data_IF_481815351623
#
_entry.id   IF_481815351623
#
_cell.length_a   1.000
_cell.length_b   1.000
_cell.length_c   1.000
_cell.angle_alpha   90.00
_cell.angle_beta   90.00
_cell.angle_gamma   90.00
#
_symmetry.space_group_name_H-M   'P 1'
#
loop_
_entity.id
_entity.type
_entity.pdbx_description
1 polymer ?
#
# COMPACT_ATOMS: atom_id res chain seq x y z
N UNK A 1 -16.39 1.56 -13.72
CA UNK A 1 -15.99 1.14 -14.93
C UNK A 1 -15.60 -0.73 -14.73
N UNK A 2 -14.62 -0.98 -14.03
CA UNK A 2 -14.20 -2.75 -14.16
C UNK A 2 -14.82 -3.35 -13.36
N UNK A 3 -15.76 -2.92 -11.69
CA UNK A 3 -17.11 -3.59 -11.45
C UNK A 3 -18.17 -3.82 -12.32
N UNK A 4 -18.46 -2.72 -12.94
CA UNK A 4 -19.50 -3.08 -13.60
C UNK A 4 -19.12 -4.04 -14.91
N UNK A 5 -18.30 -4.26 -15.80
CA UNK A 5 -18.05 -4.76 -16.98
C UNK A 5 -17.93 -6.18 -16.25
N UNK A 6 -16.96 -6.30 -15.17
CA UNK A 6 -17.22 -7.54 -14.66
C UNK A 6 -18.15 -8.54 -14.18
N UNK A 7 -19.31 -7.53 -13.18
CA UNK A 7 -20.67 -7.90 -12.99
C UNK A 7 -21.26 -8.48 -14.87
N UNK A 8 -21.46 -7.71 -15.47
CA UNK A 8 -22.15 -7.91 -17.08
C UNK A 8 -21.73 -9.16 -17.67
N UNK A 9 -20.60 -9.34 -17.47
CA UNK A 9 -19.93 -10.43 -17.99
C UNK A 9 -20.53 -11.80 -17.45
N UNK A 10 -20.22 -11.70 -15.91
CA UNK A 10 -20.57 -13.08 -15.23
C UNK A 10 -22.38 -13.27 -15.79
N UNK A 11 -23.22 -12.30 -15.50
CA UNK A 11 -24.34 -12.28 -16.05
C UNK A 11 -24.35 -13.03 -17.28
N UNK A 12 -23.70 -12.39 -18.34
CA UNK A 12 -23.82 -12.87 -19.76
C UNK A 12 -23.18 -14.64 -19.72
N UNK A 13 -22.53 -15.06 -19.12
CA UNK A 13 -21.87 -15.87 -18.50
C UNK A 13 -22.88 -17.01 -18.28
N UNK A 14 -23.84 -17.21 -16.99
CA UNK A 14 -25.04 -17.95 -17.04
C UNK A 14 -25.79 -17.49 -17.86
N UNK A 15 -26.42 -16.57 -18.79
CA UNK A 15 -28.10 -16.68 -19.36
C UNK A 15 -27.38 -17.34 -20.96
N UNK A 16 -26.10 -17.15 -21.29
CA UNK A 16 -25.95 -17.45 -22.69
C UNK A 16 -25.33 -19.27 -22.23
N UNK A 17 -25.64 -19.51 -21.22
CA UNK A 17 -25.43 -21.41 -21.40
C UNK A 17 -27.02 -21.91 -21.58
N UNK A 18 -27.98 -20.83 -21.31
CA UNK A 18 -29.02 -21.05 -21.25
C UNK A 18 -30.03 -21.05 -23.15
N UNK A 19 -30.64 -22.43 -23.48
CA UNK A 19 -30.71 -22.16 -25.00
C UNK A 19 -32.13 -21.67 -25.04
N UNK A 20 -32.72 -21.51 -24.11
CA UNK A 20 -34.26 -21.34 -24.42
C UNK A 20 -34.47 -19.79 -23.85
N UNK A 21 -35.08 -19.17 -24.32
CA UNK A 21 -35.58 -17.76 -24.00
C UNK A 21 -36.52 -17.44 -22.45
N UNK A 22 -37.21 -18.62 -22.37
CA UNK A 22 -38.21 -18.48 -20.95
C UNK A 22 -37.14 -18.73 -20.29
N UNK A 23 -36.30 -19.91 -19.96
CA UNK A 23 -34.84 -20.26 -19.05
C UNK A 23 -34.41 -18.94 -19.07
N UNK A 24 -34.06 -18.06 -19.82
CA UNK A 24 -33.29 -16.66 -19.70
C UNK A 24 -33.78 -15.88 -18.97
N UNK A 25 -35.02 -15.68 -19.25
CA UNK A 25 -35.79 -14.85 -18.27
C UNK A 25 -35.75 -15.54 -16.69
N UNK A 26 -36.00 -16.84 -16.61
CA UNK A 26 -36.56 -17.59 -15.12
C UNK A 26 -34.88 -16.94 -14.25
N UNK A 27 -33.54 -17.42 -15.17
CA UNK A 27 -32.65 -17.18 -14.88
C UNK A 27 -32.52 -15.43 -14.16
N UNK A 28 -32.72 -14.32 -15.20
CA UNK A 28 -32.45 -12.85 -14.91
C UNK A 28 -33.87 -12.50 -13.91
N UNK A 29 -34.85 -13.48 -13.45
CA UNK A 29 -35.49 -13.07 -12.70
C UNK A 29 -35.34 -13.77 -11.16
N UNK A 30 -34.58 -14.49 -11.61
CA UNK A 30 -33.91 -15.47 -9.94
C UNK A 30 -32.94 -14.38 -9.45
N UNK A 31 -31.76 -13.94 -10.44
CA UNK A 31 -31.15 -12.63 -9.81
C UNK A 31 -31.87 -11.35 -9.69
N UNK A 32 -32.48 -11.15 -9.99
CA UNK A 32 -33.26 -9.89 -9.23
C UNK A 32 -34.17 -10.36 -8.12
N UNK A 33 -34.50 -11.20 -7.53
CA UNK A 33 -34.94 -12.00 -6.39
C UNK A 33 -34.25 -11.70 -5.69
N UNK A 34 -32.91 -12.40 -6.00
CA UNK A 34 -31.70 -12.94 -4.69
C UNK A 34 -31.68 -11.25 -4.32
N UNK A 35 -31.11 -10.20 -5.25
CA UNK A 35 -31.05 -9.15 -5.20
C UNK A 35 -31.75 -8.14 -4.29
N UNK A 36 -33.24 -8.02 -4.43
CA UNK A 36 -33.79 -7.73 -3.72
C UNK A 36 -34.82 -8.22 -2.32
N UNK A 37 -34.22 -9.76 -2.13
CA UNK A 37 -35.17 -10.60 -1.13
C UNK A 37 -33.93 -10.93 0.12
N UNK A 38 -32.53 -11.57 -0.48
CA UNK A 38 -31.68 -11.78 0.42
C UNK A 38 -30.72 -10.96 0.43
N UNK A 39 -30.32 -9.81 -0.61
CA UNK A 39 -29.30 -8.97 0.31
C UNK A 39 -29.49 -8.07 0.33
N UNK A 40 -28.99 -7.84 1.50
CA UNK A 40 -29.16 -6.37 2.85
C UNK A 40 -28.04 -5.59 2.58
N UNK A 41 -28.23 -4.50 2.32
CA UNK A 41 -27.70 -3.48 2.30
C UNK A 41 -27.96 -2.45 3.02
N UNK A 42 -26.71 -2.37 4.28
CA UNK A 42 -26.50 -1.14 5.46
C UNK A 42 -26.27 0.15 4.61
N UNK A 43 -27.35 1.00 4.79
CA UNK A 43 -26.56 2.54 4.63
C UNK A 43 -26.03 2.84 6.10
N UNK A 44 -24.83 3.40 6.06
CA UNK A 44 -24.08 3.99 7.47
C UNK A 44 -24.12 5.83 7.37
N UNK A 45 -24.13 6.31 7.73
CA UNK A 45 -23.91 8.10 7.46
C UNK A 45 -23.33 7.92 9.08
N UNK A 46 -22.07 8.77 8.56
CA UNK A 46 -21.09 9.19 9.56
C UNK A 46 -20.61 10.65 9.37
N UNK A 47 -20.59 11.14 10.72
CA UNK A 47 -20.61 13.00 10.68
C UNK A 47 -19.12 13.18 10.43
N UNK A 48 -18.31 12.41 10.13
CA UNK A 48 -16.45 12.89 9.74
C UNK A 48 -15.95 11.67 9.24
N UNK A 49 -15.54 11.73 8.32
CA UNK A 49 -14.69 10.61 7.23
C UNK A 49 -13.48 9.44 8.39
N UNK A 50 -13.00 10.33 9.44
CA UNK A 50 -12.52 9.18 10.23
C UNK A 50 -13.33 8.48 11.09
N UNK A 51 -14.67 8.95 11.58
CA UNK A 51 -15.89 8.26 12.12
C UNK A 51 -16.33 6.77 10.77
N UNK A 52 -16.41 7.39 9.93
CA UNK A 52 -16.84 6.07 8.75
C UNK A 52 -15.50 5.21 9.22
N UNK A 53 -14.00 5.58 8.57
CA UNK A 53 -12.94 4.91 9.01
C UNK A 53 -12.92 3.77 9.60
N UNK A 54 -13.54 4.23 10.89
CA UNK A 54 -12.99 3.57 11.89
C UNK A 54 -14.15 2.77 11.96
N UNK A 55 -15.48 2.90 11.57
CA UNK A 55 -16.58 2.38 11.26
C UNK A 55 -16.46 1.23 10.49
N UNK A 56 -15.86 1.22 9.43
CA UNK A 56 -15.51 0.07 8.37
C UNK A 56 -14.54 -0.40 8.89
N UNK A 57 -13.09 -0.45 9.60
CA UNK A 57 -12.64 -1.42 10.10
C UNK A 57 -13.17 -2.45 10.80
N UNK A 58 -14.16 -1.45 11.80
CA UNK A 58 -15.12 -2.30 12.41
C UNK A 58 -15.66 -3.47 12.08
N UNK A 59 -16.48 -2.87 10.78
CA UNK A 59 -17.54 -4.23 9.90
C UNK A 59 -16.55 -4.74 9.18
N UNK A 60 -15.50 -4.49 8.94
CA UNK A 60 -14.49 -5.50 7.74
C UNK A 60 -13.83 -6.34 8.26
N UNK A 61 -13.91 -6.51 9.84
CA UNK A 61 -13.54 -7.93 10.07
C UNK A 61 -13.90 -9.08 9.23
N UNK A 62 -14.21 -9.17 8.60
CA UNK A 62 -14.74 -10.48 7.63
C UNK A 62 -14.12 -10.49 5.55
N UNK A 63 -13.93 -9.13 5.68
CA UNK A 63 -13.21 -8.73 4.04
C UNK A 63 -11.94 -8.24 3.95
N UNK A 64 -11.37 -7.81 3.05
CA UNK A 64 -10.07 -6.98 2.81
C UNK A 64 -9.83 -5.76 3.40
N UNK A 65 -10.14 -5.85 4.45
CA UNK A 65 -10.04 -4.11 5.61
C UNK A 65 -8.90 -3.05 4.88
N UNK A 66 -9.62 -2.30 4.94
CA UNK A 66 -8.92 -0.57 4.35
C UNK A 66 -7.39 -0.98 5.75
N UNK A 67 -6.38 -0.94 4.54
CA UNK A 67 -5.41 -1.09 5.22
C UNK A 67 -4.50 0.47 5.52
N UNK A 68 -3.93 0.59 6.36
CA UNK A 68 -3.25 1.42 6.95
C UNK A 68 -2.43 2.54 5.69
N UNK A 69 -2.36 1.75 4.86
CA UNK A 69 -1.81 2.73 3.28
C UNK A 69 -3.02 3.14 2.92
N UNK A 70 -4.30 2.02 2.50
CA UNK A 70 -5.69 2.77 2.28
C UNK A 70 -6.09 4.39 2.40
N UNK A 71 -5.71 4.11 4.19
CA UNK A 71 -6.14 5.74 4.98
C UNK A 71 -5.02 6.46 5.20
N UNK A 72 -3.68 6.64 4.97
CA UNK A 72 -2.70 7.75 4.41
C UNK A 72 -2.95 8.22 2.79
N UNK A 73 -3.01 7.28 1.92
CA UNK A 73 -4.00 7.75 0.16
C UNK A 73 -4.85 8.47 0.74
N UNK A 74 -5.89 7.94 1.30
CA UNK A 74 -6.89 8.77 1.48
C UNK A 74 -6.99 10.21 1.40
N UNK A 75 -6.02 10.06 2.95
CA UNK A 75 -5.88 11.82 3.72
C UNK A 75 -4.97 12.64 2.65
N UNK A 76 -3.99 12.14 2.05
CA UNK A 76 -2.87 12.29 1.29
C UNK A 76 -3.84 13.11 -0.11
N UNK A 77 -4.91 12.44 -0.37
CA UNK A 77 -5.50 12.68 -1.51
C UNK A 77 -6.60 13.61 -1.17
N UNK A 78 -7.07 13.92 -0.70
CA UNK A 78 -8.12 14.48 0.15
C UNK A 78 -7.46 16.22 0.40
N UNK A 79 -6.87 16.14 0.98
CA UNK A 79 -6.16 17.63 1.32
C UNK A 79 -5.67 18.45 0.07
N UNK A 80 -5.37 17.61 -1.31
CA UNK A 80 -5.08 18.22 -2.73
C UNK A 80 -6.38 18.81 -3.26
N UNK A 81 -7.94 17.97 -3.12
CA UNK A 81 -8.60 17.75 -3.62
C UNK A 81 -8.94 19.73 -4.66
N UNK A 82 -9.44 20.24 -3.24
CA UNK A 82 -9.35 21.64 -4.03
C UNK A 82 -8.33 22.80 -4.23
N UNK A 83 -7.58 22.65 -4.16
CA UNK A 83 -6.30 23.88 -4.49
C UNK A 83 -5.34 23.18 -5.40
N UNK A 84 -5.27 21.51 -5.78
CA UNK A 84 -3.80 20.98 -6.65
C UNK A 84 -4.68 19.84 -7.54
N UNK A 85 -5.62 19.71 -7.54
CA UNK A 85 -6.35 18.38 -8.62
C UNK A 85 -5.50 18.07 -9.74
N UNK A 86 -4.42 18.78 -9.97
CA UNK A 86 -3.28 17.93 -10.80
C UNK A 86 -2.29 17.21 -10.24
N UNK A 87 -2.35 17.90 -8.94
CA UNK A 87 -1.22 16.72 -8.09
C UNK A 87 -1.26 16.06 -7.61
N UNK A 88 -2.54 15.99 -7.19
CA UNK A 88 -3.71 14.81 -6.45
C UNK A 88 -4.06 13.73 -7.62
N UNK A 89 -3.83 13.81 -8.90
CA UNK A 89 -3.98 12.85 -9.56
C UNK A 89 -2.35 12.39 -9.84
N UNK A 90 -1.38 13.08 -9.94
CA UNK A 90 -0.21 12.47 -9.77
C UNK A 90 0.42 11.81 -8.62
N UNK A 91 -0.05 12.11 -7.29
CA UNK A 91 -0.28 11.72 -6.32
C UNK A 91 -0.65 10.25 -5.92
N UNK A 92 -2.35 10.51 -6.43
CA UNK A 92 -2.50 9.14 -6.78
C UNK A 92 -2.06 7.50 -7.49
N UNK A 93 -1.73 8.36 -8.69
CA UNK A 93 -0.64 7.41 -9.54
C UNK A 93 0.40 6.60 -8.68
N UNK A 94 0.92 7.52 -8.00
CA UNK A 94 2.31 6.88 -7.28
C UNK A 94 1.54 6.18 -6.14
N UNK A 95 0.38 6.57 -4.77
CA UNK A 95 -0.14 5.73 -3.95
C UNK A 95 -0.82 4.56 -4.68
N UNK A 96 -1.00 4.26 -6.07
CA UNK A 96 -2.31 2.86 -6.31
C UNK A 96 -0.66 1.98 -6.75
N UNK A 97 0.89 2.87 -7.44
CA UNK A 97 1.57 1.85 -7.60
C UNK A 97 2.23 1.04 -6.11
N UNK A 98 2.09 1.76 -5.09
CA UNK A 98 2.38 1.52 -4.10
C UNK A 98 1.72 0.79 -3.37
N UNK A 99 0.35 0.74 -3.40
CA UNK A 99 -0.88 -0.77 -2.80
C UNK A 99 -1.19 -1.25 -4.00
N UNK A 100 -0.40 -1.85 -4.90
CA UNK A 100 -0.87 -2.88 -5.92
C UNK A 100 -0.41 -4.01 -5.52
N UNK A 101 0.44 -4.17 -4.55
CA UNK A 101 1.00 -5.48 -3.88
C UNK A 101 -0.16 -6.25 -3.12
N UNK A 102 0.66 -6.97 -2.48
CA UNK A 102 -0.70 -7.98 -1.76
C UNK A 102 -0.60 -6.86 0.26
N UNK A 103 -2.22 -6.86 0.50
CA UNK A 103 -1.95 -5.94 1.48
C UNK A 103 -0.70 -5.97 2.83
N UNK A 104 -1.38 -7.21 2.96
CA UNK A 104 0.06 -7.68 4.20
C UNK A 104 1.74 -7.55 3.89
N UNK A 105 2.28 -6.84 2.69
CA UNK A 105 3.41 -6.54 1.83
C UNK A 105 3.37 -5.50 1.84
N UNK A 106 2.72 -4.96 1.77
CA UNK A 106 2.29 -2.48 1.75
C UNK A 106 2.44 -2.73 3.43
N UNK A 107 1.72 -3.47 3.67
CA UNK A 107 1.66 -3.26 5.54
C UNK A 107 3.60 -3.37 6.61
N UNK A 108 3.91 -4.14 5.87
CA UNK A 108 5.16 -4.75 6.01
C UNK A 108 6.45 -3.91 6.24
N UNK A 109 6.24 -3.29 4.73
CA UNK A 109 7.02 -2.21 3.89
C UNK A 109 6.63 -1.42 4.68
N UNK A 110 5.78 -0.63 4.75
CA UNK A 110 5.56 0.67 5.77
C UNK A 110 5.65 0.52 7.56
N UNK A 111 6.23 -0.97 7.96
CA UNK A 111 6.57 -0.73 9.20
C UNK A 111 7.79 -0.71 8.93
N UNK A 112 8.97 -1.46 8.44
CA UNK A 112 10.04 -1.89 8.20
C UNK A 112 10.84 0.21 7.84
N UNK A 113 10.19 0.75 6.77
CA UNK A 113 10.37 1.35 6.61
C UNK A 113 10.21 2.71 7.64
N UNK A 114 9.04 2.73 8.34
CA UNK A 114 9.00 3.71 9.27
C UNK A 114 10.10 3.52 10.50
N UNK A 115 10.06 2.07 10.89
CA UNK A 115 11.42 1.83 11.80
C UNK A 115 13.02 2.14 11.02
N UNK A 116 13.11 2.27 9.83
CA UNK A 116 14.61 2.78 9.12
C UNK A 116 14.70 4.03 9.41
N UNK A 117 13.34 4.87 9.22
CA UNK A 117 13.88 6.48 9.55
C UNK A 117 13.63 6.99 10.59
N UNK A 118 12.97 6.57 11.32
CA UNK A 118 12.39 6.86 12.73
C UNK A 118 13.37 6.20 13.93
N UNK A 119 13.88 4.93 14.09
CA UNK A 119 14.75 4.15 14.64
C UNK A 119 14.20 3.38 15.68
N UNK A 120 12.58 3.40 15.84
CA UNK A 120 11.69 2.72 16.44
C UNK A 120 11.01 2.32 15.65
N UNK A 121 10.13 1.12 16.27
CA UNK A 121 8.78 -0.08 15.75
C UNK A 121 7.53 0.83 15.83
N UNK A 122 6.55 1.18 15.00
CA UNK A 122 5.64 1.38 15.29
C UNK A 122 4.48 0.04 15.35
N UNK A 123 3.40 0.58 16.15
CA UNK A 123 2.44 -0.29 16.96
C UNK A 123 1.25 -0.51 15.14
N UNK A 124 0.33 -1.64 15.12
CA UNK A 124 -0.40 -1.93 14.20
C UNK A 124 -1.29 -0.83 14.20
N UNK A 125 -1.92 -0.47 15.66
CA UNK A 125 -2.92 0.40 16.05
C UNK A 125 -2.75 2.13 15.75
N UNK A 126 -1.27 1.87 15.73
CA UNK A 126 -1.06 3.87 16.01
C UNK A 126 -0.21 3.74 14.75
N UNK A 127 -0.23 2.83 13.53
CA UNK A 127 0.72 3.64 12.22
C UNK A 127 0.15 4.46 11.43
N UNK A 128 -0.80 4.59 11.70
CA UNK A 128 -1.74 5.64 10.76
C UNK A 128 -1.11 7.16 11.18
N UNK A 129 -1.62 7.55 12.53
CA UNK A 129 -1.50 8.54 13.27
C UNK A 129 0.50 8.86 13.16
N UNK A 130 1.15 7.83 13.96
CA UNK A 130 2.61 8.10 13.45
C UNK A 130 3.41 8.86 12.20
N UNK A 131 2.50 7.85 11.54
CA UNK A 131 2.88 8.32 10.01
C UNK A 131 2.76 9.70 9.34
N UNK A 132 1.31 10.25 9.97
CA UNK A 132 1.10 11.54 9.95
C UNK A 132 2.09 12.32 10.78
N UNK A 133 2.49 11.80 12.16
CA UNK A 133 3.04 13.36 12.36
C UNK A 133 4.29 13.09 12.39
N UNK A 134 4.99 11.92 11.79
CA UNK A 134 6.93 11.72 11.46
C UNK A 134 6.61 12.41 10.06
N UNK A 135 6.20 11.69 8.91
CA UNK A 135 5.89 12.17 7.41
C UNK A 135 4.94 13.01 6.65
N UNK A 136 3.95 13.60 7.97
CA UNK A 136 3.04 14.46 7.07
C UNK A 136 2.94 15.71 7.75
N UNK A 137 3.78 16.00 8.85
CA UNK A 137 2.97 16.71 10.07
C UNK A 137 1.82 17.82 9.55
N UNK A 138 1.90 18.33 8.30
CA UNK A 138 0.91 19.47 8.02
C UNK A 138 -0.65 19.28 8.18
N UNK A 139 -0.43 17.61 7.52
CA UNK A 139 -1.90 16.75 7.62
C UNK A 139 -2.73 16.46 9.13
N UNK A 140 -1.79 16.53 10.37
CA UNK A 140 -2.34 16.17 11.73
C UNK A 140 -3.50 17.13 12.01
N UNK A 141 -3.54 18.71 11.56
CA UNK A 141 -4.37 19.64 12.07
C UNK A 141 -5.14 20.17 10.60
N UNK A 142 -4.51 20.10 9.57
CA UNK A 142 -5.01 20.29 8.73
C UNK A 142 -5.95 19.22 7.41
N UNK A 143 -7.35 19.76 7.24
CA UNK A 143 -7.96 19.24 6.15
C UNK A 143 -7.87 19.54 4.53
N UNK A 144 -7.09 20.67 4.59
CA UNK A 144 -7.05 21.48 3.30
C UNK A 144 -5.36 21.80 3.07
N UNK A 145 -4.48 21.49 2.04
CA UNK A 145 -3.58 22.12 1.57
C UNK A 145 -3.43 23.57 0.72
N UNK A 146 -3.10 24.81 1.51
CA UNK A 146 -3.51 25.93 0.50
C UNK A 146 -2.19 26.66 0.01
N UNK A 147 -1.26 26.50 0.31
CA UNK A 147 0.36 26.46 0.36
C UNK A 147 1.06 25.73 -0.73
N UNK A 148 1.57 26.04 -1.92
CA UNK A 148 1.95 25.08 -2.93
C UNK A 148 3.38 24.10 -2.47
N UNK A 149 4.30 24.96 -1.95
CA UNK A 149 5.63 24.21 -1.09
C UNK A 149 5.12 23.31 -0.40
N UNK A 150 3.84 22.74 0.93
CA UNK A 150 3.20 22.65 1.39
C UNK A 150 3.15 20.71 0.62
N UNK A 151 1.62 21.71 -0.69
CA UNK A 151 1.69 19.78 -1.60
C UNK A 151 2.76 19.55 -2.24
N UNK A 152 3.97 20.46 -2.60
CA UNK A 152 5.25 19.70 -3.22
C UNK A 152 5.77 18.62 -2.47
N UNK A 153 5.87 19.44 -1.16
CA UNK A 153 6.90 18.50 -0.13
C UNK A 153 5.98 17.19 0.54
N UNK A 154 4.63 16.82 0.58
CA UNK A 154 3.48 16.20 0.48
C UNK A 154 3.70 14.84 -0.58
N UNK A 155 3.70 15.27 -1.78
CA UNK A 155 4.00 14.81 -3.61
C UNK A 155 5.49 14.21 -3.35
N UNK A 156 6.39 15.17 -2.93
CA UNK A 156 7.99 14.78 -2.82
C UNK A 156 8.12 13.61 -1.74
N UNK A 157 7.35 13.40 -0.48
CA UNK A 157 7.34 12.52 0.48
C UNK A 157 6.76 10.95 -0.34
N UNK A 158 5.64 10.66 -0.28
CA UNK A 158 5.17 10.03 -1.17
C UNK A 158 6.30 9.42 -2.38
N UNK A 159 6.35 10.16 -3.34
CA UNK A 159 7.30 9.24 -4.46
C UNK A 159 8.55 9.06 -3.46
N UNK A 160 9.00 9.60 -2.36
CA UNK A 160 10.12 8.94 -1.47
C UNK A 160 9.42 7.44 -0.86
N UNK A 161 8.20 7.46 -0.67
CA UNK A 161 7.55 5.95 -0.41
C UNK A 161 7.68 4.93 -1.19
N UNK A 162 7.31 5.54 -2.41
CA UNK A 162 7.17 4.62 -3.64
C UNK A 162 8.83 4.04 -4.60
N UNK A 163 9.94 4.78 -3.66
CA UNK A 163 11.12 4.46 -5.17
C UNK A 163 11.83 3.78 -3.16
N UNK A 164 11.38 3.99 -2.15
CA UNK A 164 11.65 2.99 -1.22
C UNK A 164 11.08 1.43 -0.85
N UNK A 165 9.98 1.30 -1.29
CA UNK A 165 9.29 0.63 -2.00
C UNK A 165 9.64 -0.33 -3.02
N UNK A 166 10.30 0.35 -4.32
CA UNK A 166 10.93 -0.67 -5.14
C UNK A 166 12.19 -1.15 -4.51
N UNK A 167 12.95 -0.38 -3.62
CA UNK A 167 14.24 -0.49 -2.92
C UNK A 167 13.91 -1.81 -1.58
N UNK A 168 12.82 -1.72 -1.32
CA UNK A 168 12.37 -2.92 -0.15
C UNK A 168 12.42 -4.08 -1.08
N UNK A 169 11.38 -4.06 -2.15
CA UNK A 169 11.19 -5.41 -2.81
C UNK A 169 12.83 -5.97 -3.27
N UNK A 170 13.80 -5.30 -4.00
CA UNK A 170 14.99 -5.61 -4.41
C UNK A 170 15.57 -6.64 -3.30
N UNK A 171 15.77 -5.96 -1.98
CA UNK A 171 16.12 -6.08 -0.88
C UNK A 171 15.38 -7.62 -0.16
N UNK A 172 14.17 -7.49 -0.33
CA UNK A 172 13.31 -8.60 0.03
C UNK A 172 13.28 -9.95 -0.79
N UNK A 173 14.05 -9.60 -2.46
CA UNK A 173 13.99 -10.79 -3.32
C UNK A 173 15.51 -11.21 -3.08
N UNK A 174 16.34 -10.41 -2.41
CA UNK A 174 17.93 -10.73 -2.34
C UNK A 174 18.65 -10.00 -3.17
N UNK A 175 17.91 -9.16 -4.39
CA UNK A 175 18.61 -8.16 -4.88
C UNK A 175 19.68 -7.25 -4.55
N UNK A 176 20.32 -7.20 -5.15
CA UNK A 176 21.61 -6.20 -4.73
C UNK A 176 20.57 -4.39 -5.35
N UNK A 177 20.46 -3.49 -4.19
CA UNK A 177 19.68 -2.41 -4.31
C UNK A 177 20.03 -1.63 -4.87
N UNK A 178 21.86 -1.37 -5.60
CA UNK A 178 22.43 -0.51 -6.20
C UNK A 178 22.71 -0.74 -7.39
N UNK A 179 22.94 0.29 -8.76
CA UNK A 179 23.23 -0.34 -9.76
C UNK A 179 24.27 -0.81 -10.35
N UNK A 180 24.48 -1.26 -10.86
CA UNK A 180 25.75 -2.53 -11.23
C UNK A 180 27.36 -2.08 -11.65
N UNK A 181 27.14 -0.74 -11.71
CA UNK A 181 28.80 -0.24 -11.88
C UNK A 181 29.68 0.04 -11.41
N UNK A 182 29.65 -0.74 -9.81
CA UNK A 182 30.63 -0.78 -8.76
C UNK A 182 31.50 -1.62 -8.65
N UNK A 183 32.93 -1.67 -7.80
CA UNK A 183 33.31 -3.04 -7.89
C UNK A 183 33.51 -3.99 -6.71
N UNK A 184 31.87 -3.86 -6.58
CA UNK A 184 31.15 -5.42 -5.58
C UNK A 184 31.17 -6.49 -6.81
N UNK A 185 31.54 -7.80 -6.20
CA UNK A 185 31.96 -8.89 -7.09
C UNK A 185 30.56 -9.88 -6.48
N UNK A 186 30.80 -10.33 -7.29
CA UNK A 186 28.62 -11.65 -7.26
C UNK A 186 28.98 -12.48 -6.09
N UNK A 187 29.75 -12.52 -5.74
CA UNK A 187 30.14 -13.34 -4.27
C UNK A 187 29.76 -12.27 -3.08
N UNK A 188 30.32 -11.11 -3.32
CA UNK A 188 29.69 -10.00 -2.18
C UNK A 188 27.95 -9.55 -2.57
N UNK A 189 27.55 -10.08 -3.48
CA UNK A 189 26.00 -9.38 -3.98
C UNK A 189 25.52 -10.67 -3.54
N UNK A 190 25.67 -11.95 -3.79
CA UNK A 190 25.26 -13.40 -3.05
C UNK A 190 25.02 -13.46 -1.96
N UNK A 191 25.97 -12.56 -1.21
CA UNK A 191 25.35 -13.14 0.56
C UNK A 191 24.29 -12.05 1.01
N UNK A 192 23.56 -11.11 0.16
CA UNK A 192 22.92 -10.43 0.56
C UNK A 192 21.26 -11.13 0.32
N UNK A 193 20.95 -12.07 -0.73
CA UNK A 193 20.67 -13.26 -1.00
C UNK A 193 20.28 -14.34 -0.46
N UNK A 194 21.86 -14.85 0.49
CA UNK A 194 21.87 -15.45 1.30
C UNK A 194 21.33 -15.29 2.78
N UNK A 195 21.65 -13.97 3.13
CA UNK A 195 20.68 -13.29 4.63
C UNK A 195 19.73 -13.45 4.59
N UNK A 196 18.87 -13.31 3.41
CA UNK A 196 17.21 -12.59 3.47
C UNK A 196 16.14 -14.11 2.99
N UNK A 197 17.13 -14.90 2.34
CA UNK A 197 16.03 -16.02 1.70
C UNK A 197 16.37 -17.57 2.58
N UNK A 198 17.72 -17.54 2.86
CA UNK A 198 18.05 -18.90 3.57
C UNK A 198 18.54 -18.67 5.24
N UNK A 199 18.50 -17.50 5.38
CA UNK A 199 18.49 -17.10 7.23
C UNK A 199 17.11 -16.76 7.61
N UNK A 200 16.85 -16.05 6.54
CA UNK A 200 15.07 -15.39 7.02
C UNK A 200 15.08 -14.67 7.92
N UNK A 201 15.88 -13.75 8.46
CA UNK A 201 16.19 -12.78 9.31
C UNK A 201 14.76 -11.30 9.17
N UNK A 202 14.08 -11.59 9.55
CA UNK A 202 13.22 -10.10 9.19
C UNK A 202 12.91 -9.11 9.79
N UNK A 203 13.65 -9.19 11.10
CA UNK A 203 14.21 -7.82 11.85
C UNK A 203 15.44 -7.18 11.08
N UNK A 204 15.90 -7.89 10.41
CA UNK A 204 17.35 -6.98 9.53
C UNK A 204 16.88 -5.94 8.90
N UNK A 205 15.43 -6.15 8.40
CA UNK A 205 15.20 -5.23 7.04
C UNK A 205 14.96 -3.84 7.42
N UNK A 206 14.62 -2.90 8.42
CA UNK A 206 14.70 -1.66 8.72
C UNK A 206 16.45 -1.27 8.62
N UNK A 207 17.34 -2.01 9.55
CA UNK A 207 18.83 -1.64 9.09
C UNK A 207 19.46 -2.04 7.83
N UNK A 208 18.73 -2.82 7.05
CA UNK A 208 19.07 -3.59 5.83
C UNK A 208 18.85 -1.64 4.82
N UNK A 209 17.27 -1.72 5.18
CA UNK A 209 17.06 -0.16 4.17
C UNK A 209 17.41 0.97 4.87
N UNK A 210 17.54 1.73 5.89
CA UNK A 210 18.86 2.65 6.48
C UNK A 210 20.05 2.56 5.95
N UNK A 211 20.51 0.88 5.35
CA UNK A 211 22.08 1.10 5.10
C UNK A 211 21.96 1.50 3.44
N UNK A 212 20.84 1.07 3.01
CA UNK A 212 20.74 0.97 1.63
C UNK A 212 21.07 3.10 1.25
N UNK A 213 21.47 3.77 2.03
CA UNK A 213 21.75 5.11 2.12
C UNK A 213 23.34 5.61 1.92
N UNK A 214 24.34 4.18 2.65
CA UNK A 214 25.66 4.15 2.43
C UNK A 214 25.94 3.92 0.75
N UNK A 215 27.64 3.97 1.08
CA UNK A 215 27.85 3.42 0.09
C UNK A 215 28.20 1.78 -0.21
N UNK A 216 28.21 1.41 -1.32
CA UNK A 216 27.97 -0.57 -1.56
C UNK A 216 28.91 -0.69 -0.71
N UNK A 217 30.02 -0.59 -0.41
CA UNK A 217 30.88 -1.20 0.33
C UNK A 217 30.71 -1.74 1.61
N UNK A 218 30.28 0.05 2.48
CA UNK A 218 29.77 0.06 4.02
C UNK A 218 28.50 -1.40 3.98
N UNK A 219 27.60 -1.45 2.92
CA UNK A 219 26.16 -1.81 3.12
C UNK A 219 26.89 -2.87 2.98
N UNK A 220 27.53 -3.81 1.72
CA UNK A 220 28.45 -5.20 2.21
C UNK A 220 28.93 -5.44 3.44
N UNK A 221 29.98 -4.54 4.12
CA UNK A 221 30.44 -4.97 5.30
C UNK A 221 28.93 -5.29 6.31
N UNK A 222 27.99 -4.47 6.31
CA UNK A 222 26.66 -4.79 7.23
C UNK A 222 26.11 -5.92 7.01
N UNK A 223 26.22 -6.38 5.71
CA UNK A 223 25.15 -7.40 5.17
C UNK A 223 26.18 -8.92 6.18
N UNK A 224 27.11 -8.96 5.74
CA UNK A 224 28.44 -9.59 6.00
C UNK A 224 28.42 -9.63 7.82
N UNK A 225 28.71 -8.84 8.38
CA UNK A 225 28.08 -8.66 9.67
C UNK A 225 26.95 -9.46 10.36
N UNK A 226 25.73 -9.35 9.55
CA UNK A 226 24.03 -9.92 10.09
C UNK A 226 24.20 -10.87 9.21
N UNK A 227 25.02 -11.64 8.43
CA UNK A 227 24.77 -13.08 7.76
C UNK A 227 25.74 -14.18 9.10
N UNK A 228 26.80 -13.31 9.98
CA UNK A 228 27.61 -14.49 11.09
C UNK A 228 27.47 -14.28 12.30
N UNK A 229 26.08 -13.54 12.39
CA UNK A 229 25.31 -13.44 13.64
C UNK A 229 24.11 -14.53 13.76
#
# INVERSE_FOLDING_TARGET
KKAYKKLLKLVDEVVDNIPDIDGKLDALSDFDNVINTDCTIIFIDADTRESAFKLFQVLDDRGVGLTEGDLLKSKTLEVLEKHFPVKQESLQISWDSILSDEPKQVETFLRYYFASVCGYRVGRTTMYDEYLSNFFPKLVDNDELTEETDAIHLCGTVSTLLDEMKRYKKINNGEWPYPVAQPITEWERNRLFVLVNYLNFDIVYPLLMAATYLNQKKFFEIVYMLEKF
#
